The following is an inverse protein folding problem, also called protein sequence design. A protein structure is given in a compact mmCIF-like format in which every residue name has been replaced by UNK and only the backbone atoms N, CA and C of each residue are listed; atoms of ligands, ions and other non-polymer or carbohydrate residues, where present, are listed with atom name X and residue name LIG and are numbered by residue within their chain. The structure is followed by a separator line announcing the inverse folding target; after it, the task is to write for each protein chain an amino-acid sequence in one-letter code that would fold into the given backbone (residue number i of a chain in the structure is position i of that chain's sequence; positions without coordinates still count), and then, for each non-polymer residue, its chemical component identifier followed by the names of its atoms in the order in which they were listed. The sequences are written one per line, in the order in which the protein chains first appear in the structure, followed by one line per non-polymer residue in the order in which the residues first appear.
data_IF_151250126257
#
_entry.id   IF_151250126257
#
_cell.length_a   1.000
_cell.length_b   1.000
_cell.length_c   1.000
_cell.angle_alpha   90.00
_cell.angle_beta   90.00
_cell.angle_gamma   90.00
#
_symmetry.space_group_name_H-M   'P 1'
#
loop_
_entity.id
_entity.type
_entity.pdbx_description
1 polymer ?
#
# COMPACT_ATOMS: atom_id res chain seq x y z
N UNK A 1 6.16 -1.97 -3.21
CA UNK A 1 5.22 -1.76 -2.85
C UNK A 1 5.24 -0.17 -3.10
N UNK A 2 6.23 0.29 -1.52
CA UNK A 2 6.66 1.71 -1.50
C UNK A 2 6.62 2.62 -2.22
N UNK A 3 7.76 2.28 -3.53
CA UNK A 3 8.07 3.18 -4.70
C UNK A 3 7.13 2.91 -5.54
N UNK A 4 6.62 2.43 -5.44
CA UNK A 4 5.76 2.33 -7.22
C UNK A 4 4.00 2.80 -6.79
N UNK A 5 3.60 2.78 -5.34
CA UNK A 5 2.68 2.95 -4.83
C UNK A 5 2.18 4.58 -4.36
N UNK A 6 4.24 5.06 -4.09
CA UNK A 6 4.43 6.69 -3.21
C UNK A 6 3.16 6.44 -1.67
N UNK A 7 3.57 5.31 -1.49
CA UNK A 7 2.67 5.37 0.15
C UNK A 7 3.71 5.25 1.17
N UNK A 8 4.75 5.88 1.28
CA UNK A 8 6.17 5.83 2.27
C UNK A 8 7.40 6.63 1.58
N UNK A 9 8.25 7.05 2.46
CA UNK A 9 9.32 7.64 2.50
C UNK A 9 10.41 6.31 2.51
N UNK A 10 11.68 6.27 1.83
CA UNK A 10 12.13 5.36 2.01
C UNK A 10 13.55 6.25 2.69
N UNK A 11 14.25 5.27 3.43
CA UNK A 11 15.09 6.18 4.64
C UNK A 11 16.99 5.55 3.68
N UNK A 12 17.28 6.69 3.46
CA UNK A 12 18.71 6.80 2.72
C UNK A 12 19.65 5.67 3.90
N UNK A 13 20.58 4.99 3.21
CA UNK A 13 21.07 3.76 3.71
C UNK A 13 22.57 4.44 3.27
N UNK A 14 23.34 4.22 4.48
CA UNK A 14 24.81 4.65 3.93
C UNK A 14 25.69 3.11 3.13
N UNK A 15 26.59 3.36 2.37
CA UNK A 15 27.39 2.83 1.93
C UNK A 15 27.90 1.14 2.43
N UNK A 16 28.27 1.59 3.80
CA UNK A 16 27.68 0.51 4.98
C UNK A 16 26.90 -0.26 5.10
N UNK A 17 25.67 -0.03 4.35
CA UNK A 17 24.52 -0.94 4.63
C UNK A 17 23.98 -0.34 5.49
N UNK A 18 23.99 0.57 6.84
CA UNK A 18 23.70 0.67 8.14
C UNK A 18 23.02 2.02 7.76
N UNK A 19 21.89 2.22 8.73
CA UNK A 19 21.15 3.68 8.49
C UNK A 19 21.54 4.34 9.49
N UNK A 20 21.55 5.96 9.92
CA UNK A 20 22.06 6.93 10.16
C UNK A 20 21.08 7.33 11.21
N UNK A 21 21.15 8.41 12.26
CA UNK A 21 20.15 9.00 13.20
C UNK A 21 19.77 9.74 11.99
N UNK A 22 20.24 10.46 11.33
CA UNK A 22 20.09 11.71 10.52
C UNK A 22 19.79 11.04 9.62
N UNK A 23 19.68 10.05 8.77
CA UNK A 23 18.84 9.72 7.29
C UNK A 23 17.49 9.15 8.27
N UNK A 24 17.13 8.83 9.30
CA UNK A 24 16.10 8.33 9.70
C UNK A 24 15.18 9.47 10.23
N UNK A 25 15.62 10.62 10.87
CA UNK A 25 15.31 11.96 11.16
C UNK A 25 14.93 12.76 9.93
N UNK A 26 15.87 12.38 8.95
CA UNK A 26 15.24 13.25 7.98
C UNK A 26 13.94 12.79 6.89
N UNK A 27 13.64 11.19 6.97
CA UNK A 27 12.85 10.76 6.54
C UNK A 27 11.50 10.89 7.69
N UNK A 28 11.71 10.78 9.16
CA UNK A 28 10.46 11.23 9.90
C UNK A 28 10.22 12.50 9.59
N UNK A 29 10.73 13.47 9.42
CA UNK A 29 10.70 15.16 9.42
C UNK A 29 9.91 15.17 7.90
N UNK A 30 9.92 14.97 6.98
CA UNK A 30 9.82 14.76 5.71
C UNK A 30 8.39 14.42 5.67
N UNK A 31 8.22 13.13 6.25
CA UNK A 31 6.52 12.87 6.61
C UNK A 31 5.66 13.45 7.28
N UNK A 32 5.99 13.86 8.52
CA UNK A 32 5.62 14.65 9.39
C UNK A 32 5.22 16.15 8.44
N UNK A 33 5.57 16.75 7.70
CA UNK A 33 5.95 18.07 7.18
C UNK A 33 4.53 18.21 6.61
N UNK A 34 3.37 18.95 7.30
CA UNK A 34 2.64 18.85 6.08
C UNK A 34 2.09 19.88 5.12
N UNK A 35 3.59 21.04 4.70
CA UNK A 35 3.45 21.60 3.46
C UNK A 35 4.52 21.03 2.92
N UNK A 36 5.50 20.02 3.32
CA UNK A 36 5.96 19.16 2.38
C UNK A 36 4.98 18.66 1.06
N UNK A 37 5.46 18.32 -0.07
CA UNK A 37 4.64 17.96 -1.54
C UNK A 37 4.77 16.16 -1.39
N UNK A 38 5.89 15.75 -0.84
CA UNK A 38 5.92 14.19 -0.83
C UNK A 38 5.23 13.92 0.39
N UNK A 39 4.98 14.24 1.96
CA UNK A 39 3.94 14.16 2.40
C UNK A 39 2.63 14.07 1.96
N UNK A 40 1.95 15.12 1.64
CA UNK A 40 0.92 15.08 0.77
C UNK A 40 0.26 14.01 0.27
N UNK A 41 1.36 13.83 -1.15
CA UNK A 41 1.14 12.83 -2.04
C UNK A 41 1.10 11.21 -1.30
N UNK A 42 1.98 11.25 -0.19
CA UNK A 42 2.23 9.95 0.72
C UNK A 42 0.99 9.63 1.15
N UNK A 43 0.63 10.60 2.06
CA UNK A 43 -0.78 10.68 3.06
C UNK A 43 -2.14 10.74 1.99
N UNK A 44 -1.87 11.04 0.66
CA UNK A 44 -3.38 10.67 -0.52
C UNK A 44 -3.20 9.45 -0.34
N UNK A 45 -1.75 8.89 -1.30
CA UNK A 45 -1.79 7.27 -1.72
C UNK A 45 -2.37 6.58 -0.75
N UNK A 46 -1.67 6.87 0.09
CA UNK A 46 -2.23 6.02 1.28
C UNK A 46 -3.64 5.57 2.16
N UNK A 47 -4.35 6.87 2.24
CA UNK A 47 -5.36 6.87 2.41
C UNK A 47 -5.98 6.37 1.41
N UNK A 48 -5.98 6.43 -0.06
CA UNK A 48 -6.43 5.73 -1.04
C UNK A 48 -6.50 3.96 -0.67
N UNK A 49 -5.24 3.54 -0.60
CA UNK A 49 -5.03 2.40 -0.53
C UNK A 49 -5.51 1.80 0.69
N UNK A 50 -5.59 2.08 1.90
CA UNK A 50 -6.48 2.45 3.05
C UNK A 50 -7.95 2.22 2.70
N UNK A 51 -8.35 2.84 2.11
CA UNK A 51 -10.01 3.18 1.64
C UNK A 51 -10.30 1.90 0.88
N UNK A 52 -9.66 1.31 -0.50
CA UNK A 52 -9.95 0.07 -1.26
C UNK A 52 -9.51 -1.11 -0.33
N UNK A 53 -8.53 -0.95 0.60
CA UNK A 53 -8.05 -2.68 1.61
C UNK A 53 -9.32 -2.70 2.56
N UNK A 54 -9.79 -1.36 3.42
CA UNK A 54 -11.43 -1.53 3.92
C UNK A 54 -12.67 -1.83 3.27
N UNK A 55 -12.55 -1.43 1.69
CA UNK A 55 -13.99 -1.37 1.20
C UNK A 55 -14.54 -3.50 1.33
N UNK A 56 -15.81 -3.51 2.04
CA UNK A 56 -16.04 -4.99 2.59
C UNK A 56 -16.85 -5.32 0.98
N UNK A 57 -16.61 -5.01 0.06
CA UNK A 57 -17.47 -5.36 -0.83
C UNK A 57 -16.45 -5.75 -2.27
N UNK A 58 -14.93 -5.08 -2.08
CA UNK A 58 -13.99 -5.85 -2.26
C UNK A 58 -13.74 -7.15 -2.22
N UNK A 59 -13.85 -7.48 -0.70
CA UNK A 59 -13.46 -8.57 -0.32
C UNK A 59 -14.20 -9.99 -0.73
N UNK A 60 -15.61 -10.12 -0.77
CA UNK A 60 -17.31 -10.13 -0.71
C UNK A 60 -17.00 -10.42 -2.31
N UNK A 61 -16.70 -9.54 -3.37
CA UNK A 61 -16.99 -9.52 -4.31
C UNK A 61 -16.11 -10.89 -4.93
N UNK A 62 -14.86 -10.64 -4.96
CA UNK A 62 -13.90 -12.25 -5.11
C UNK A 62 -13.89 -13.09 -4.81
N UNK A 63 -14.30 -13.33 -3.28
CA UNK A 63 -14.57 -14.68 -3.07
C UNK A 63 -15.87 -15.58 -3.55
N UNK A 64 -16.90 -14.56 -4.06
CA UNK A 64 -18.43 -14.82 -4.36
C UNK A 64 -18.42 -15.01 -5.91
N UNK A 65 -17.10 -14.70 -6.61
CA UNK A 65 -16.86 -14.26 -8.04
C UNK A 65 -16.08 -16.08 -8.30
N UNK A 66 -15.19 -15.98 -7.16
CA UNK A 66 -14.49 -17.46 -6.92
C UNK A 66 -15.47 -18.65 -6.91
N UNK A 67 -16.54 -18.36 -5.84
CA UNK A 67 -17.37 -19.65 -5.24
C UNK A 67 -18.45 -20.00 -6.40
N UNK A 68 -18.94 -18.68 -7.57
CA UNK A 68 -19.51 -19.10 -8.91
C UNK A 68 -18.84 -19.38 -9.84
N UNK A 69 -17.33 -19.54 -9.81
CA UNK A 69 -17.00 -20.11 -11.10
C UNK A 69 -16.77 -21.69 -10.89
N UNK A 70 -16.28 -21.94 -9.58
CA UNK A 70 -16.40 -23.11 -9.27
C UNK A 70 -17.48 -24.20 -8.84
N UNK A 71 -18.63 -23.41 -8.98
CA UNK A 71 -20.10 -24.09 -9.31
C UNK A 71 -20.12 -24.44 -10.60
N UNK A 72 -19.72 -23.42 -11.55
CA UNK A 72 -20.18 -23.48 -12.91
C UNK A 72 -19.37 -25.00 -13.50
N UNK A 73 -17.82 -25.04 -12.97
CA UNK A 73 -16.68 -26.36 -13.48
C UNK A 73 -17.44 -27.76 -12.69
N UNK A 74 -18.33 -27.73 -11.33
CA UNK A 74 -18.90 -28.82 -11.36
C UNK A 74 -20.16 -28.98 -11.94
N UNK A 75 -20.56 -27.97 -12.29
CA UNK A 75 -22.13 -28.10 -12.98
C UNK A 75 -21.92 -28.80 -14.47
N UNK A 76 -20.42 -28.24 -14.92
CA UNK A 76 -20.11 -28.55 -16.33
C UNK A 76 -19.71 -30.25 -16.55
N UNK A 77 -19.94 -30.48 -15.51
CA UNK A 77 -18.87 -32.19 -15.54
C UNK A 77 -20.37 -33.32 -14.85
N UNK A 78 -21.83 -32.48 -14.59
CA UNK A 78 -22.50 -33.94 -14.93
C UNK A 78 -23.32 -33.27 -16.06
#
# INVERSE_FOLDING_TARGET
MGNNLKVGVEVEKGEDGLYTKESVCKAVSIVMDNANEISKKVKANHAKIREMLLNKDLESSYIDDFCKKLQEIVVEKN
#
